data_IF_349798608145
#
_entry.id   IF_349798608145
#
_cell.length_a   1.000
_cell.length_b   1.000
_cell.length_c   1.000
_cell.angle_alpha   90.00
_cell.angle_beta   90.00
_cell.angle_gamma   90.00
#
_symmetry.space_group_name_H-M   'P 1'
#
loop_
_entity.id
_entity.type
_entity.pdbx_description
1 polymer ?
#
# COMPACT_ATOMS: atom_id res chain seq x y z
N UNK A 1 -3.16 -0.23 -21.97
CA UNK A 1 -2.61 -0.63 -20.87
C UNK A 1 -3.57 -0.53 -19.55
N UNK A 2 -4.24 -1.77 -19.09
CA UNK A 2 -5.00 -1.45 -17.97
C UNK A 2 -4.52 -1.55 -16.75
N UNK A 3 -4.52 -0.98 -16.23
CA UNK A 3 -3.82 -1.09 -14.37
C UNK A 3 -5.11 -1.20 -13.62
N UNK A 4 -4.51 -2.39 -12.36
CA UNK A 4 -5.31 -2.44 -11.62
C UNK A 4 -4.99 -2.01 -10.34
N UNK A 5 -6.01 -1.41 -9.72
CA UNK A 5 -5.18 -0.53 -8.60
C UNK A 5 -5.99 -1.11 -7.24
N UNK A 6 -5.17 -1.48 -6.31
CA UNK A 6 -6.09 -1.85 -5.10
C UNK A 6 -5.73 -1.37 -3.74
N UNK A 7 -6.80 -1.68 -3.15
CA UNK A 7 -6.85 -1.04 -1.39
C UNK A 7 -7.32 -2.26 -0.68
N UNK A 8 -7.28 -2.00 0.78
CA UNK A 8 -8.14 -3.00 1.69
C UNK A 8 -9.61 -2.69 2.18
N UNK A 9 -9.13 -0.96 2.36
CA UNK A 9 -10.21 -0.39 2.90
C UNK A 9 -10.78 0.32 2.38
N UNK A 10 -12.51 0.72 2.62
CA UNK A 10 -12.90 1.95 1.73
C UNK A 10 -12.72 3.32 1.67
N UNK A 11 -11.83 3.73 2.69
CA UNK A 11 -11.51 5.12 3.04
C UNK A 11 -9.90 5.51 2.03
N UNK A 12 -9.19 4.76 2.09
CA UNK A 12 -8.02 3.91 1.43
C UNK A 12 -8.01 4.67 -0.08
N UNK A 13 -9.94 3.86 -0.72
CA UNK A 13 -9.90 3.63 -2.14
C UNK A 13 -11.21 5.34 -2.75
N UNK A 14 -11.69 5.40 -1.89
CA UNK A 14 -13.44 6.03 -2.16
C UNK A 14 -12.74 7.43 -3.13
N UNK A 15 -11.96 7.86 -2.42
CA UNK A 15 -10.87 9.29 -3.50
C UNK A 15 -11.03 8.52 -4.69
N UNK A 16 -10.40 7.74 -4.59
CA UNK A 16 -9.75 7.15 -6.64
C UNK A 16 -11.05 6.66 -7.24
N UNK A 17 -12.35 6.25 -6.67
CA UNK A 17 -13.59 6.12 -7.26
C UNK A 17 -14.26 7.32 -7.78
N UNK A 18 -14.23 8.21 -6.82
CA UNK A 18 -15.04 9.29 -7.09
C UNK A 18 -14.34 10.30 -8.10
N UNK A 19 -13.73 10.22 -7.76
CA UNK A 19 -12.14 11.01 -9.12
C UNK A 19 -12.62 9.81 -10.72
N UNK A 20 -12.34 8.57 -10.74
CA UNK A 20 -12.95 7.82 -11.74
C UNK A 20 -14.41 8.06 -12.44
N UNK A 21 -15.32 8.34 -11.92
CA UNK A 21 -16.86 8.67 -11.71
C UNK A 21 -16.97 10.00 -12.15
N UNK A 22 -16.28 10.77 -11.99
CA UNK A 22 -15.89 12.50 -12.58
C UNK A 22 -15.05 12.56 -14.14
N UNK A 23 -13.80 12.00 -14.01
CA UNK A 23 -13.49 11.98 -15.68
C UNK A 23 -13.81 10.77 -16.40
N UNK A 24 -14.18 9.99 -15.89
CA UNK A 24 -15.35 8.87 -17.15
C UNK A 24 -16.82 8.84 -16.53
N UNK A 25 -17.38 9.77 -17.38
CA UNK A 25 -19.18 9.13 -17.24
C UNK A 25 -19.38 7.93 -17.87
N UNK A 26 -18.39 7.10 -18.47
CA UNK A 26 -19.19 5.92 -18.84
C UNK A 26 -18.59 4.59 -18.15
N UNK A 27 -17.86 5.18 -16.49
CA UNK A 27 -17.38 4.14 -15.88
C UNK A 27 -18.32 3.08 -15.39
N UNK A 28 -18.29 1.56 -15.21
CA UNK A 28 -18.95 0.74 -15.00
C UNK A 28 -19.07 0.19 -13.65
N UNK A 29 -19.40 -0.42 -13.09
CA UNK A 29 -19.20 -1.26 -11.71
C UNK A 29 -19.66 -2.79 -11.93
N UNK A 30 -18.66 -3.43 -12.41
CA UNK A 30 -19.09 -5.41 -12.26
C UNK A 30 -18.86 -5.67 -10.83
N UNK A 31 -20.15 -6.29 -10.44
CA UNK A 31 -19.93 -7.21 -8.91
C UNK A 31 -19.86 -8.75 -9.26
N UNK A 32 -18.49 -9.25 -8.49
CA UNK A 32 -18.01 -10.53 -9.14
C UNK A 32 -17.47 -10.79 -7.63
N UNK A 33 -17.72 -11.98 -6.90
CA UNK A 33 -17.83 -12.56 -5.98
C UNK A 33 -17.91 -11.77 -4.15
N UNK A 34 -18.74 -11.31 -4.36
CA UNK A 34 -19.21 -9.94 -3.54
C UNK A 34 -18.21 -8.93 -3.61
N UNK A 35 -17.70 -8.48 -4.50
CA UNK A 35 -16.65 -7.52 -4.81
C UNK A 35 -17.50 -6.30 -5.76
N UNK A 36 -17.26 -4.91 -6.01
CA UNK A 36 -17.25 -4.02 -6.92
C UNK A 36 -16.22 -3.49 -7.20
N UNK A 37 -16.02 -3.81 -8.76
CA UNK A 37 -14.68 -3.53 -10.05
C UNK A 37 -15.47 -2.32 -10.77
N UNK A 38 -14.81 -1.37 -10.58
CA UNK A 38 -14.72 -0.02 -11.22
C UNK A 38 -14.25 -0.04 -12.22
N UNK A 39 -14.66 0.28 -13.45
CA UNK A 39 -13.50 0.36 -14.64
C UNK A 39 -14.01 1.22 -15.37
N UNK A 40 -13.03 1.83 -15.57
CA UNK A 40 -13.49 3.48 -16.37
C UNK A 40 -11.09 4.09 -17.02
N UNK A 41 -11.87 5.33 -17.19
CA UNK A 41 -10.84 5.99 -17.07
C UNK A 41 -10.35 6.99 -15.94
N UNK A 42 -9.13 6.90 -15.26
CA UNK A 42 -8.93 7.60 -13.86
C UNK A 42 -7.67 8.19 -14.40
N UNK A 43 -7.69 9.52 -13.91
CA UNK A 43 -6.57 10.60 -14.89
C UNK A 43 -6.14 10.58 -15.95
N UNK A 44 -6.75 9.90 -17.04
CA UNK A 44 -6.62 9.39 -18.43
C UNK A 44 -5.73 8.50 -18.93
N UNK A 45 -5.61 7.69 -17.49
CA UNK A 45 -5.91 6.09 -17.88
C UNK A 45 -6.57 4.92 -17.83
N UNK A 46 -6.54 3.74 -18.56
CA UNK A 46 -7.91 3.18 -18.41
C UNK A 46 -7.34 1.91 -17.20
N UNK A 47 -8.53 2.26 -15.98
CA UNK A 47 -8.22 1.42 -14.85
C UNK A 47 -8.99 0.66 -14.41
N UNK A 48 -8.82 -0.30 -13.57
CA UNK A 48 -10.04 -1.69 -12.58
C UNK A 48 -9.34 -1.04 -11.71
N UNK A 49 -10.57 -0.58 -10.20
CA UNK A 49 -10.17 0.49 -9.00
C UNK A 49 -10.79 -0.82 -8.47
N UNK A 50 -10.23 -1.94 -7.32
CA UNK A 50 -10.78 -2.35 -6.75
C UNK A 50 -10.57 -2.75 -5.28
N UNK A 51 -11.50 -2.67 -4.18
CA UNK A 51 -11.31 -3.36 -3.10
C UNK A 51 -10.99 -4.35 -2.48
N UNK A 52 -10.10 -4.69 -2.21
CA UNK A 52 -9.38 -6.45 -1.90
C UNK A 52 -10.11 -7.05 -0.66
N UNK A 53 -10.36 -5.82 0.16
CA UNK A 53 -10.40 -6.22 1.42
C UNK A 53 -9.44 -6.89 2.22
N UNK A 54 -9.21 -7.09 3.87
CA UNK A 54 -8.45 -7.43 4.66
C UNK A 54 -7.93 -8.52 4.22
N UNK A 55 -7.07 -9.03 4.84
CA UNK A 55 -6.35 -10.53 4.95
C UNK A 55 -5.65 -11.18 3.61
N UNK A 56 -4.65 -12.33 3.32
CA UNK A 56 -4.19 -12.27 2.22
C UNK A 56 -4.96 -12.78 1.47
N UNK A 57 -6.19 -13.83 2.12
CA UNK A 57 -6.90 -14.76 0.99
C UNK A 57 -7.63 -13.94 0.11
N UNK A 58 -8.08 -12.44 0.65
CA UNK A 58 -9.17 -11.91 0.22
C UNK A 58 -8.49 -11.22 -0.83
N UNK A 59 -7.04 -10.53 -0.42
CA UNK A 59 -5.98 -9.68 -1.39
C UNK A 59 -5.83 -10.67 -2.59
N UNK A 60 -5.47 -12.09 -2.85
CA UNK A 60 -5.42 -13.14 -3.40
C UNK A 60 -6.95 -13.48 -4.22
N UNK A 61 -7.80 -13.43 -4.01
CA UNK A 61 -9.11 -13.88 -4.78
C UNK A 61 -9.39 -12.47 -5.53
N UNK A 62 -9.09 -10.95 -5.19
CA UNK A 62 -9.65 -10.00 -5.52
C UNK A 62 -8.42 -9.87 -7.00
N UNK A 63 -7.15 -10.15 -6.41
CA UNK A 63 -6.19 -10.20 -7.57
C UNK A 63 -6.07 -11.02 -8.60
N UNK A 64 -6.64 -12.00 -8.72
CA UNK A 64 -6.90 -13.38 -9.46
C UNK A 64 -8.25 -12.93 -10.65
N UNK A 65 -9.18 -12.49 -9.47
CA UNK A 65 -10.31 -11.44 -10.58
C UNK A 65 -9.29 -10.44 -11.33
N UNK A 66 -8.87 -9.32 -11.30
CA UNK A 66 -8.47 -8.56 -11.68
C UNK A 66 -7.76 -9.24 -13.14
N UNK A 67 -6.77 -10.31 -12.94
CA UNK A 67 -5.71 -10.84 -13.82
C UNK A 67 -6.88 -11.84 -14.86
N UNK A 68 -7.77 -12.44 -14.17
CA UNK A 68 -8.70 -13.43 -15.00
C UNK A 68 -9.60 -12.79 -15.94
N UNK A 69 -10.34 -12.17 -15.49
CA UNK A 69 -11.90 -11.28 -15.81
C UNK A 69 -11.10 -10.23 -16.45
N UNK A 70 -10.67 -8.82 -15.55
CA UNK A 70 -10.50 -7.90 -16.59
C UNK A 70 -8.87 -7.62 -17.22
N UNK A 71 -8.13 -8.73 -17.26
CA UNK A 71 -7.06 -9.03 -18.02
C UNK A 71 -6.03 -7.21 -17.90
N UNK A 72 -5.97 -7.38 -16.31
CA UNK A 72 -5.17 -6.22 -15.95
C UNK A 72 -3.49 -6.63 -16.64
N UNK A 73 -3.26 -5.26 -16.98
CA UNK A 73 -1.43 -5.99 -16.94
C UNK A 73 -0.07 -5.36 -16.45
N UNK A 74 -0.92 -5.00 -15.17
CA UNK A 74 -0.18 -4.63 -14.47
C UNK A 74 -1.24 -4.07 -12.75
N UNK A 75 -0.63 -4.20 -11.86
CA UNK A 75 -1.06 -4.16 -10.59
C UNK A 75 -0.37 -2.86 -9.85
N UNK A 76 -1.19 -2.00 -9.27
CA UNK A 76 -0.57 -0.82 -8.28
C UNK A 76 -1.55 -1.24 -6.50
N UNK A 77 -0.99 -1.48 -5.14
CA UNK A 77 -1.58 -1.46 -4.21
C UNK A 77 -1.35 -0.89 -3.55
N UNK A 78 -2.23 0.02 -2.60
CA UNK A 78 -2.15 1.13 -2.24
C UNK A 78 -2.87 0.98 -0.60
N UNK A 79 -2.73 1.94 0.14
CA UNK A 79 -3.42 1.68 1.34
C UNK A 79 -2.54 2.14 2.91
N UNK A 80 -2.63 1.57 3.66
CA UNK A 80 -1.76 1.82 5.41
C UNK A 80 -0.75 0.40 5.82
N UNK A 81 0.03 0.72 6.77
CA UNK A 81 0.66 0.03 7.37
C UNK A 81 1.03 0.45 8.55
N UNK A 82 1.61 -0.88 9.78
CA UNK A 82 2.52 -0.52 10.99
C UNK A 82 3.69 -0.27 10.50
N UNK A 83 4.76 0.88 10.90
CA UNK A 83 5.81 1.83 10.64
C UNK A 83 6.75 0.64 11.62
N UNK A 84 7.50 0.07 11.46
CA UNK A 84 8.35 -1.16 11.86
C UNK A 84 9.91 -0.96 12.06
N UNK A 85 10.65 -0.24 10.96
CA UNK A 85 11.49 -0.17 10.35
C UNK A 85 11.98 0.93 11.28
N UNK A 86 13.76 0.78 11.76
CA UNK A 86 14.78 2.03 12.44
C UNK A 86 14.23 3.37 11.35
N UNK A 87 13.57 4.32 11.98
CA UNK A 87 13.31 5.85 11.52
C UNK A 87 12.14 5.84 10.73
N UNK A 88 11.34 4.78 10.39
CA UNK A 88 10.12 5.25 9.74
C UNK A 88 9.19 5.69 11.53
N UNK A 89 8.27 6.29 10.56
CA UNK A 89 7.24 7.43 11.35
C UNK A 89 6.16 7.62 10.59
N UNK A 90 5.08 7.95 11.70
CA UNK A 90 3.89 7.80 10.59
C UNK A 90 4.01 9.23 10.06
N UNK A 91 2.92 8.99 8.99
CA UNK A 91 2.92 9.53 8.09
C UNK A 91 3.73 9.44 6.70
N UNK A 92 5.12 8.55 6.87
CA UNK A 92 5.81 8.33 5.74
C UNK A 92 5.56 7.35 5.06
N UNK A 93 5.90 7.40 3.46
CA UNK A 93 5.11 6.32 2.62
C UNK A 93 6.76 5.11 2.29
N UNK A 94 6.29 3.83 2.27
CA UNK A 94 6.87 2.94 1.91
C UNK A 94 6.69 2.29 0.63
N UNK A 95 7.85 2.73 -0.30
CA UNK A 95 7.64 1.57 -1.59
C UNK A 95 7.91 0.48 -1.25
N UNK A 96 7.32 -0.66 -1.60
CA UNK A 96 7.97 -1.91 -1.44
C UNK A 96 8.89 -2.24 -2.62
N UNK A 97 10.37 -2.62 -2.39
CA UNK A 97 11.10 -3.35 -3.43
C UNK A 97 10.96 -5.02 -3.16
N UNK A 98 10.43 -5.47 -2.64
CA UNK A 98 9.88 -6.79 -2.21
C UNK A 98 8.90 -7.09 -0.81
N UNK A 99 8.15 -8.07 -0.94
CA UNK A 99 7.01 -8.90 0.28
C UNK A 99 7.37 -10.21 0.56
N UNK A 100 7.21 -10.33 1.71
CA UNK A 100 6.86 -11.36 2.14
C UNK A 100 5.83 -11.83 3.14
N UNK A 101 5.32 -13.10 3.36
CA UNK A 101 4.67 -13.44 4.41
C UNK A 101 5.29 -13.43 5.60
N UNK A 102 4.94 -12.91 7.05
CA UNK A 102 5.48 -13.15 7.89
C UNK A 102 4.94 -13.99 8.61
N UNK A 103 4.11 -14.68 8.97
CA UNK A 103 3.36 -15.80 8.91
C UNK A 103 3.48 -17.07 8.49
N UNK A 104 4.01 -17.17 7.09
CA UNK A 104 4.11 -18.27 6.49
C UNK A 104 5.49 -19.52 7.42
N UNK A 105 4.29 -20.26 7.57
CA UNK A 105 5.46 -21.58 8.71
C UNK A 105 5.14 -22.86 8.35
N UNK A 106 5.36 -23.41 7.85
CA UNK A 106 5.38 -25.00 7.27
C UNK A 106 6.51 -25.96 7.79
N UNK A 107 7.33 -25.42 8.93
CA UNK A 107 8.08 -25.74 9.43
C UNK A 107 7.74 -27.24 9.99
N UNK A 108 8.63 -28.66 9.75
CA UNK A 108 9.99 -28.75 9.69
C UNK A 108 10.10 -29.27 7.86
N UNK A 109 8.96 -29.01 7.25
CA UNK A 109 8.98 -30.13 6.05
C UNK A 109 9.81 -28.70 4.86
N UNK A 110 9.49 -27.29 5.66
CA UNK A 110 9.84 -26.03 4.53
C UNK A 110 10.30 -25.15 5.82
N UNK A 111 11.31 -24.24 4.96
CA UNK A 111 12.20 -23.42 5.60
C UNK A 111 11.00 -22.74 5.84
N UNK A 112 11.33 -21.46 7.33
CA UNK A 112 10.01 -20.28 7.84
C UNK A 112 10.07 -19.34 6.10
N UNK A 113 8.97 -18.51 6.21
CA UNK A 113 8.46 -17.76 5.17
C UNK A 113 8.32 -18.17 3.74
N UNK A 114 9.06 -19.57 3.50
CA UNK A 114 8.96 -19.82 2.12
C UNK A 114 7.32 -20.50 1.89
N UNK A 115 6.91 -20.07 0.67
CA UNK A 115 6.08 -20.40 0.32
C UNK A 115 5.96 -22.49 -0.29
N UNK A 116 5.45 -22.93 -0.08
CA UNK A 116 5.40 -24.46 0.33
C UNK A 116 5.36 -25.14 -1.70
N UNK A 117 6.13 -25.65 -2.00
CA UNK A 117 6.25 -26.21 -3.35
C UNK A 117 6.36 -24.78 -4.50
N UNK A 118 6.48 -24.15 -4.25
CA UNK A 118 7.21 -22.60 -4.86
C UNK A 118 8.29 -22.22 -4.66
N UNK A 119 9.03 -22.41 -3.65
CA UNK A 119 10.46 -22.44 -3.44
C UNK A 119 10.93 -21.04 -3.15
N UNK A 120 9.87 -19.71 -2.86
CA UNK A 120 9.96 -18.67 -2.38
C UNK A 120 9.58 -17.99 -1.48
N UNK A 121 10.14 -17.14 -0.86
CA UNK A 121 10.08 -16.67 0.66
C UNK A 121 9.51 -15.26 0.26
N UNK A 122 10.60 -14.19 -0.51
CA UNK A 122 10.11 -13.03 -1.10
C UNK A 122 9.61 -13.14 -2.54
N UNK A 123 9.25 -11.84 -2.72
CA UNK A 123 8.28 -11.41 -3.85
C UNK A 123 8.80 -10.38 -4.29
N UNK A 124 9.83 -9.86 -5.50
CA UNK A 124 10.13 -8.61 -5.99
C UNK A 124 9.25 -7.75 -6.64
N UNK A 125 9.10 -7.20 -6.48
CA UNK A 125 8.11 -5.62 -6.89
C UNK A 125 8.66 -5.32 -8.73
N UNK A 126 7.64 -4.95 -9.59
CA UNK A 126 8.58 -5.02 -10.76
C UNK A 126 9.32 -3.29 -10.69
N UNK A 127 10.58 -3.88 -11.07
CA UNK A 127 11.50 -2.14 -10.74
C UNK A 127 10.76 -0.88 -11.62
N UNK A 128 10.29 -1.10 -12.74
CA UNK A 128 9.84 0.29 -13.60
C UNK A 128 8.65 0.74 -12.80
N UNK A 129 7.30 -0.30 -12.65
CA UNK A 129 6.27 0.11 -11.45
C UNK A 129 6.89 0.55 -10.36
N UNK A 130 8.02 0.37 -9.51
CA UNK A 130 8.36 0.66 -8.93
C UNK A 130 8.92 1.83 -8.28
N UNK A 131 9.51 2.22 -9.57
CA UNK A 131 10.63 4.03 -9.76
C UNK A 131 9.49 4.64 -9.99
N UNK A 132 8.41 4.26 -10.80
CA UNK A 132 7.49 5.22 -10.90
C UNK A 132 6.59 5.46 -9.88
N UNK A 133 6.31 4.70 -9.20
CA UNK A 133 5.14 4.64 -8.11
C UNK A 133 6.59 6.21 -6.77
N UNK A 134 7.47 5.14 -6.79
CA UNK A 134 8.12 5.97 -5.75
C UNK A 134 8.55 7.68 -6.35
N UNK A 135 8.67 7.71 -7.24
CA UNK A 135 8.97 9.09 -8.09
C UNK A 135 7.63 9.98 -7.81
N UNK A 136 6.42 9.50 -8.12
CA UNK A 136 4.99 10.12 -8.11
C UNK A 136 5.26 10.38 -6.50
N UNK A 137 5.52 9.14 -5.49
CA UNK A 137 5.41 9.45 -3.43
C UNK A 137 5.89 10.47 -2.98
N UNK A 138 7.06 10.85 -3.65
CA UNK A 138 8.08 11.72 -3.58
C UNK A 138 7.69 13.15 -4.16
N UNK A 139 7.39 13.09 -5.35
CA UNK A 139 6.56 14.49 -5.55
C UNK A 139 5.69 14.71 -4.88
N UNK A 140 4.43 14.00 -4.40
CA UNK A 140 3.59 13.99 -3.41
C UNK A 140 3.86 14.95 -2.12
N UNK A 141 4.94 13.99 -1.31
CA UNK A 141 5.28 14.60 -0.23
C UNK A 141 5.85 16.24 -0.23
N UNK A 142 6.56 16.32 -1.53
CA UNK A 142 7.20 17.34 -1.93
C UNK A 142 6.58 18.68 -1.67
N UNK A 143 5.48 18.03 -2.80
CA UNK A 143 4.56 19.59 -4.17
C UNK A 143 3.07 19.72 -3.12
N UNK A 144 2.55 18.29 -2.73
CA UNK A 144 1.09 18.01 -2.48
C UNK A 144 0.55 17.95 -0.80
N UNK A 145 1.28 17.86 -0.13
CA UNK A 145 1.13 17.05 1.13
C UNK A 145 0.35 18.27 1.99
N UNK A 146 0.76 19.38 1.76
CA UNK A 146 0.35 20.72 2.62
C UNK A 146 -0.72 20.80 1.97
N UNK A 147 -1.20 20.72 1.09
CA UNK A 147 -2.97 21.45 0.37
C UNK A 147 -3.41 20.44 0.11
N UNK A 148 -3.17 18.82 0.17
CA UNK A 148 -3.89 17.73 0.26
C UNK A 148 -4.88 17.19 1.49
N UNK A 149 -3.31 17.73 2.42
CA UNK A 149 -4.36 17.02 3.68
C UNK A 149 -4.21 18.26 4.83
N UNK A 150 -5.29 18.55 5.48
CA UNK A 150 -5.68 19.92 5.93
C UNK A 150 -4.57 20.14 6.91
N UNK A 151 -4.06 21.13 7.50
CA UNK A 151 -3.10 21.83 8.52
C UNK A 151 -3.64 21.28 9.49
N UNK A 152 -5.27 21.24 10.39
CA UNK A 152 -4.83 20.78 11.68
C UNK A 152 -4.85 19.09 11.47
N UNK A 153 -5.13 18.55 10.46
CA UNK A 153 -4.94 17.08 10.87
C UNK A 153 -3.64 16.56 10.46
N UNK A 154 -3.16 17.35 9.92
CA UNK A 154 -1.71 17.30 9.60
C UNK A 154 -1.04 17.17 11.25
N UNK A 155 -0.90 18.18 11.99
CA UNK A 155 -0.84 18.67 13.28
C UNK A 155 -1.31 17.59 14.21
N UNK A 156 -2.42 16.77 14.44
CA UNK A 156 -2.89 16.22 15.20
C UNK A 156 -1.76 14.55 15.14
N UNK A 157 -1.24 13.93 13.82
CA UNK A 157 -0.40 12.88 13.25
C UNK A 157 0.80 13.33 13.49
N UNK A 158 1.12 14.57 13.91
CA UNK A 158 2.72 15.12 13.51
C UNK A 158 3.16 15.23 12.41
N UNK A 159 2.50 14.93 11.34
CA UNK A 159 2.80 15.23 9.88
C UNK A 159 3.13 16.61 9.54
N UNK A 160 4.21 16.93 9.05
CA UNK A 160 4.78 18.86 8.96
C UNK A 160 4.89 18.43 7.50
N UNK A 161 4.47 19.56 6.49
CA UNK A 161 4.41 19.47 5.15
C UNK A 161 5.71 20.66 4.87
N UNK A 162 6.43 21.03 6.02
CA UNK A 162 7.10 22.30 5.70
C UNK A 162 8.83 21.67 5.58
N UNK A 163 9.28 21.25 4.63
CA UNK A 163 10.16 20.92 3.97
C UNK A 163 11.55 21.71 4.52
N UNK A 164 11.41 22.58 4.69
CA UNK A 164 12.27 24.01 4.87
C UNK A 164 12.52 24.96 6.36
N UNK A 165 11.50 24.49 6.84
CA UNK A 165 11.81 24.59 8.68
C UNK A 165 12.26 23.73 8.85
N UNK A 166 13.20 23.90 9.14
CA UNK A 166 14.39 22.77 9.73
C UNK A 166 13.93 22.51 11.25
N UNK A 167 13.99 21.34 11.36
CA UNK A 167 13.36 20.68 12.82
C UNK A 167 12.56 21.38 14.11
N UNK A 168 12.15 22.80 13.71
CA UNK A 168 11.88 23.63 14.46
C UNK A 168 10.61 23.58 15.57
N UNK A 169 10.12 22.49 15.75
CA UNK A 169 8.82 21.78 16.09
C UNK A 169 9.13 20.49 16.79
N UNK A 170 10.12 19.71 16.64
CA UNK A 170 10.99 18.35 16.97
C UNK A 170 10.26 17.02 15.74
N UNK A 171 9.21 17.58 15.54
CA UNK A 171 9.00 16.54 14.19
C UNK A 171 9.36 16.84 12.87
N UNK A 172 9.96 15.43 12.33
CA UNK A 172 10.73 15.54 11.18
C UNK A 172 9.33 15.25 10.04
N UNK A 173 9.79 15.66 8.86
CA UNK A 173 8.87 15.76 7.98
C UNK A 173 8.61 14.44 7.40
N UNK A 174 7.48 13.35 7.01
CA UNK A 174 7.08 12.49 6.34
C UNK A 174 8.54 12.17 5.09
N UNK A 175 8.82 11.15 5.37
CA UNK A 175 10.10 10.48 4.35
C UNK A 175 9.78 9.43 3.30
N UNK A 176 9.69 9.54 2.50
CA UNK A 176 9.84 8.00 1.37
C UNK A 176 11.11 6.76 1.71
N UNK A 177 10.46 5.88 1.83
CA UNK A 177 11.25 4.29 1.95
C UNK A 177 11.15 3.77 1.39
N UNK A 178 12.30 2.94 0.69
CA UNK A 178 11.86 1.83 -0.44
C UNK A 178 13.29 0.75 0.49
N UNK A 179 11.74 -0.74 0.17
CA UNK A 179 12.46 -2.06 0.65
C UNK A 179 11.23 -2.78 1.16
N UNK A 180 11.73 -4.02 2.37
CA UNK A 180 10.85 -4.65 2.55
C UNK A 180 9.76 -4.04 3.15
N UNK A 181 8.16 -4.72 2.73
CA UNK A 181 6.88 -4.98 3.22
C UNK A 181 6.39 -6.62 3.87
N UNK A 182 6.13 -6.56 4.98
CA UNK A 182 5.50 -8.26 5.31
C UNK A 182 4.05 -8.06 5.58
N UNK A 183 3.43 -9.16 5.31
CA UNK A 183 1.94 -9.04 5.27
C UNK A 183 1.78 -10.74 6.09
N UNK A 184 0.86 -10.22 6.56
CA UNK A 184 0.36 -11.82 7.66
C UNK A 184 -1.20 -11.61 8.32
N UNK A 185 -1.57 -12.53 8.60
CA UNK A 185 -3.23 -12.65 8.79
C UNK A 185 -3.45 -11.95 9.65
N UNK A 186 -2.70 -11.11 10.97
CA UNK A 186 -2.48 -10.22 12.03
C UNK A 186 -2.54 -9.16 12.03
N UNK A 187 -3.45 -8.31 12.90
CA UNK A 187 -2.96 -6.87 13.22
C UNK A 187 -1.73 -6.61 14.26
N UNK A 188 -0.25 -6.25 13.86
CA UNK A 188 0.56 -5.78 14.70
C UNK A 188 0.46 -4.95 15.49
N UNK A 189 0.90 -5.14 16.48
CA UNK A 189 0.67 -3.78 17.66
C UNK A 189 1.23 -4.18 18.93
N UNK A 190 2.26 -5.34 19.18
CA UNK A 190 2.78 -5.48 20.64
C UNK A 190 4.30 -5.56 19.97
N UNK A 191 5.22 -4.55 20.82
CA UNK A 191 6.48 -4.30 20.83
C UNK A 191 7.60 -5.97 20.42
N UNK A 192 6.78 -6.56 21.27
CA UNK A 192 7.71 -8.22 21.57
C UNK A 192 7.49 -8.85 19.90
N UNK A 193 6.27 -8.87 19.23
CA UNK A 193 6.19 -9.37 18.10
C UNK A 193 6.61 -8.13 17.07
N UNK A 194 6.93 -7.24 17.23
CA UNK A 194 7.74 -6.04 16.31
C UNK A 194 9.35 -6.55 16.69
N UNK A 195 9.92 -6.90 17.89
CA UNK A 195 10.91 -7.03 17.99
C UNK A 195 11.87 -7.94 17.34
N UNK A 196 10.41 -9.72 17.19
CA UNK A 196 10.60 -10.68 17.19
C UNK A 196 10.39 -10.48 15.33
N UNK A 197 9.90 -9.32 14.45
CA UNK A 197 10.03 -9.94 13.04
C UNK A 197 11.16 -8.98 12.84
N UNK A 198 11.51 -7.79 13.58
CA UNK A 198 12.69 -7.30 12.90
C UNK A 198 13.94 -7.80 13.15
N UNK A 199 13.77 -9.08 14.17
CA UNK A 199 15.43 -10.25 14.23
C UNK A 199 15.05 -10.84 13.46
N UNK A 200 13.77 -11.71 12.30
CA UNK A 200 13.42 -12.95 11.75
C UNK A 200 13.83 -12.20 9.80
N UNK A 201 13.48 -10.82 10.00
CA UNK A 201 13.14 -9.81 8.96
C UNK A 201 14.29 -8.98 8.35
N UNK A 202 15.54 -8.81 8.94
CA UNK A 202 16.29 -7.73 8.13
C UNK A 202 16.24 -6.97 6.76
N UNK A 203 15.82 -5.66 7.68
CA UNK A 203 15.65 -4.83 6.62
C UNK A 203 14.02 -4.36 6.47
N UNK A 204 13.02 -4.74 7.11
CA UNK A 204 11.96 -5.27 7.48
C UNK A 204 11.53 -3.62 7.59
N UNK A 205 10.51 -2.83 6.82
CA UNK A 205 10.08 -1.22 6.98
C UNK A 205 9.01 -1.39 7.55
N UNK A 206 7.65 -2.02 7.16
CA UNK A 206 6.41 -1.82 7.31
C UNK A 206 5.82 -3.16 7.73
N UNK A 207 4.77 -3.29 8.16
CA UNK A 207 3.47 -4.65 8.08
C UNK A 207 2.18 -4.06 7.74
N UNK A 208 1.88 -4.78 7.48
CA UNK A 208 -0.04 -4.70 6.74
C UNK A 208 -0.49 -6.34 6.32
N UNK A 209 -1.37 -6.35 5.65
CA UNK A 209 -2.44 -7.88 5.89
C UNK A 209 -2.19 -8.71 4.42
N UNK A 210 -1.83 -8.07 3.22
CA UNK A 210 -2.27 -8.09 1.66
C UNK A 210 -1.04 -8.32 1.01
N UNK A 211 -0.45 -6.86 0.94
CA UNK A 211 0.68 -7.05 -0.09
C UNK A 211 1.32 -8.21 -0.64
N UNK A 212 2.02 -8.92 0.32
CA UNK A 212 2.91 -10.31 -0.04
C UNK A 212 1.82 -11.49 -0.65
N UNK A 213 0.26 -11.48 -0.60
CA UNK A 213 -0.44 -12.01 -1.22
C UNK A 213 -0.83 -11.67 -2.57
N UNK A 214 -0.98 -10.31 -2.94
CA UNK A 214 -0.59 -9.95 -4.21
C UNK A 214 0.48 -10.19 -5.08
N UNK A 215 1.80 -9.89 -4.37
CA UNK A 215 2.95 -10.36 -4.88
C UNK A 215 3.00 -11.50 -5.12
N UNK A 216 2.82 -12.94 -4.34
CA UNK A 216 2.43 -14.04 -4.62
C UNK A 216 1.62 -14.23 -5.62
N UNK A 217 0.79 -13.90 -6.06
CA UNK A 217 -0.08 -13.86 -7.27
C UNK A 217 0.37 -13.46 -8.38
N UNK A 218 0.98 -12.02 -8.32
CA UNK A 218 1.17 -11.37 -9.79
C UNK A 218 2.60 -12.38 -9.80
N UNK A 219 3.07 -12.81 -8.95
CA UNK A 219 4.55 -13.74 -9.32
C UNK A 219 4.19 -15.10 -10.13
N UNK A 220 2.94 -15.81 -9.50
CA UNK A 220 2.82 -17.12 -10.46
C UNK A 220 1.53 -16.41 -11.66
N UNK A 221 1.12 -15.23 -11.96
CA UNK A 221 0.41 -14.94 -12.90
C UNK A 221 1.27 -14.32 -14.47
N UNK A 222 2.51 -13.90 -13.87
CA UNK A 222 3.41 -13.03 -14.88
C UNK A 222 3.40 -12.03 -14.81
N UNK A 223 2.56 -11.16 -14.12
CA UNK A 223 1.58 -9.62 -13.84
C UNK A 223 3.06 -8.84 -12.93
N UNK A 224 3.00 -8.10 -13.66
CA UNK A 224 4.22 -6.86 -12.87
C UNK A 224 2.98 -6.45 -11.27
N UNK A 225 4.01 -6.09 -10.51
CA UNK A 225 3.08 -5.63 -9.53
C UNK A 225 4.08 -3.85 -8.52
N UNK A 226 3.70 -3.14 -8.20
CA UNK A 226 4.04 -2.41 -7.39
C UNK A 226 2.97 -2.12 -5.79
N UNK A 227 3.92 -2.23 -4.36
CA UNK A 227 3.12 -1.79 -3.51
C UNK A 227 3.57 -0.30 -2.81
N UNK A 228 2.42 0.10 -2.09
CA UNK A 228 3.13 1.51 -1.48
C UNK A 228 2.23 0.84 -0.16
N UNK A 229 2.65 1.77 0.88
CA UNK A 229 2.12 2.06 2.13
C UNK A 229 2.27 3.43 2.96
N UNK A 230 1.37 3.77 3.05
CA UNK A 230 1.48 5.27 3.91
C UNK A 230 1.07 4.35 5.93
N UNK A 231 2.70 4.99 6.80
CA UNK A 231 2.62 4.48 7.46
C UNK A 231 1.65 5.34 8.65
N UNK A 232 0.79 4.51 9.12
CA UNK A 232 -0.48 4.96 9.86
C UNK A 232 -0.63 5.06 11.88
N UNK A 233 0.87 3.88 11.69
CA UNK A 233 1.05 3.65 13.50
C UNK A 233 2.33 3.18 13.64
N UNK A 234 2.69 2.29 14.31
CA UNK A 234 4.30 2.25 15.01
C UNK A 234 4.25 0.99 15.48
N UNK A 235 3.22 -0.06 14.77
CA UNK A 235 2.87 -1.37 15.49
C UNK A 235 3.72 -1.50 16.40
N UNK A 236 3.09 -0.62 17.56
CA UNK A 236 2.60 -0.60 19.30
C UNK A 236 1.60 -0.60 19.27
N UNK A 237 1.73 -0.52 21.17
CA UNK A 237 0.82 -1.00 21.90
C UNK A 237 -0.42 0.58 21.76
N UNK A 238 -0.33 1.59 21.31
CA UNK A 238 -0.84 2.61 20.32
C UNK A 238 -1.38 2.38 19.29
N UNK A 239 -1.15 1.46 18.26
CA UNK A 239 -1.75 1.28 16.89
C UNK A 239 -3.22 1.21 16.97
N UNK A 240 -3.94 0.11 17.62
CA UNK A 240 -5.25 0.15 17.91
C UNK A 240 -5.77 1.55 17.87
N UNK A 241 -5.46 2.37 18.11
CA UNK A 241 -6.09 3.92 18.54
C UNK A 241 -5.82 4.83 17.49
N UNK A 242 -4.19 4.69 17.27
CA UNK A 242 -4.39 5.56 16.20
C UNK A 242 -4.06 4.94 14.80
N UNK A 243 -4.01 4.01 14.32
CA UNK A 243 -4.72 3.47 12.70
C UNK A 243 -6.19 3.87 12.37
N UNK A 244 -7.70 3.58 13.47
CA UNK A 244 -8.74 3.97 12.96
C UNK A 244 -8.85 5.77 12.56
N UNK A 245 -8.65 6.26 13.22
CA UNK A 245 -7.86 7.88 13.66
C UNK A 245 -7.70 8.18 12.00
N UNK A 246 -6.33 7.72 11.59
CA UNK A 246 -5.01 8.10 10.51
C UNK A 246 -6.29 7.23 9.40
N UNK A 247 -6.25 6.20 9.10
CA UNK A 247 -7.41 5.72 8.19
C UNK A 247 -8.47 6.82 7.80
N UNK A 248 -9.34 7.28 8.57
CA UNK A 248 -10.58 8.38 8.36
C UNK A 248 -9.95 9.66 7.80
N UNK A 249 -8.94 9.95 8.35
CA UNK A 249 -8.40 10.88 8.07
C UNK A 249 -7.64 11.70 6.89
N UNK A 250 -6.76 10.47 7.00
CA UNK A 250 -5.92 10.93 6.44
C UNK A 250 -5.69 10.01 4.85
N UNK A 251 -5.97 8.49 4.80
CA UNK A 251 -5.46 7.70 4.14
C UNK A 251 -5.75 7.90 2.84
N UNK A 252 -6.81 8.35 2.56
CA UNK A 252 -7.97 8.64 1.20
C UNK A 252 -6.56 9.54 0.59
N UNK A 253 -6.58 10.91 0.77
CA UNK A 253 -5.44 11.72 0.48
C UNK A 253 -4.08 11.69 0.08
N UNK A 254 -3.49 10.84 1.18
CA UNK A 254 -2.34 9.73 0.21
C UNK A 254 -2.50 9.21 -0.78
N UNK A 255 -3.51 8.15 -0.51
CA UNK A 255 -3.18 7.31 -1.63
C UNK A 255 -4.13 7.73 -3.05
N UNK A 256 -4.92 8.76 -3.04
CA UNK A 256 -5.06 9.30 -4.21
C UNK A 256 -4.37 10.14 -5.01
N UNK A 257 -3.52 11.22 -3.78
CA UNK A 257 -2.56 12.24 -4.35
C UNK A 257 -1.58 11.42 -5.17
N UNK A 258 -0.77 10.45 -4.50
CA UNK A 258 0.31 9.15 -4.75
C UNK A 258 -0.31 8.85 -6.33
N UNK A 259 -1.34 8.09 -6.62
CA UNK A 259 -1.94 7.30 -7.59
C UNK A 259 -2.12 8.85 -8.66
N UNK A 260 -2.77 9.60 -8.29
CA UNK A 260 -2.91 10.59 -9.44
C UNK A 260 -1.89 10.73 -10.30
N UNK A 261 -0.72 11.21 -9.46
CA UNK A 261 0.68 11.18 -9.91
C UNK A 261 1.84 10.21 -10.67
N UNK A 262 1.06 9.16 -10.08
CA UNK A 262 1.66 7.94 -10.66
C UNK A 262 0.98 7.62 -12.42
N UNK A 263 -0.61 7.96 -12.20
CA UNK A 263 -1.22 7.71 -13.59
C UNK A 263 -0.77 8.87 -14.38
N UNK A 264 -0.82 10.35 -14.02
CA UNK A 264 -0.48 11.42 -14.74
C UNK A 264 1.19 11.61 -15.42
N UNK A 265 2.00 10.94 -14.56
CA UNK A 265 3.40 10.58 -15.56
C UNK A 265 3.25 8.97 -16.52
N UNK A 266 2.47 8.39 -16.77
CA UNK A 266 2.24 7.20 -17.63
C UNK A 266 1.75 7.82 -19.06
N UNK A 267 0.90 9.11 -19.12
CA UNK A 267 0.38 9.29 -20.64
C UNK A 267 1.37 9.74 -21.64
#
# INVERSE_FOLDING_TARGET
MTLGILAALHDEIDGLIAAMRHDDARATVHRIGMRDYYVGELYGQRCVVALARVGKVAAAATTVTLIREFGVDGIVFTGLAGGIGAGVQVGDLVVADRTVQHDMDARPLFPRHQVPLLGRDEFPTDPALTAALRDAAQAFLAEDLATAVPAAVRARFGVTADLTAGDTAGVPAPRLHLGMIASGDQFIGAPTTVAELRARLPGLLAVEMEGAAVGQVCHEYGVPHAVMRTVSDRADDSAHVDFPAFLAEVASHYSEGVIRRFLAARR
#
